data_IF_519033810520
#
_entry.id   IF_519033810520
#
_cell.length_a   1.000
_cell.length_b   1.000
_cell.length_c   1.000
_cell.angle_alpha   90.00
_cell.angle_beta   90.00
_cell.angle_gamma   90.00
#
_symmetry.space_group_name_H-M   'P 1'
#
loop_
_entity.id
_entity.type
_entity.pdbx_description
1 polymer ?
#
# COMPACT_ATOMS: atom_id res chain seq x y z
N UNK A 1 1.80 17.68 -1.08
CA UNK A 1 1.51 16.47 -0.77
C UNK A 1 0.55 15.72 -1.63
N UNK A 2 0.70 15.05 -2.77
CA UNK A 2 -0.03 14.61 -3.67
C UNK A 2 -0.97 13.09 -3.02
N UNK A 3 -0.48 12.23 -2.14
CA UNK A 3 -0.79 11.04 -1.09
C UNK A 3 -1.05 11.81 0.22
N UNK A 4 -2.53 12.15 0.75
CA UNK A 4 -2.50 12.53 2.37
C UNK A 4 -1.85 11.02 2.96
N UNK A 5 -1.94 11.23 4.49
CA UNK A 5 -1.30 10.21 4.58
C UNK A 5 -0.03 9.62 4.62
N UNK A 6 0.44 9.58 3.27
CA UNK A 6 1.23 8.58 3.07
C UNK A 6 2.92 8.28 3.69
N UNK A 7 3.19 7.39 3.69
CA UNK A 7 4.79 7.23 4.47
C UNK A 7 5.57 7.01 3.50
N UNK A 8 6.72 7.57 3.39
CA UNK A 8 7.42 7.51 2.18
C UNK A 8 9.11 6.64 2.76
N UNK A 9 9.83 6.01 2.14
CA UNK A 9 11.03 5.30 2.33
C UNK A 9 11.43 5.28 1.81
N UNK A 10 12.82 6.53 2.00
CA UNK A 10 13.44 6.89 0.74
C UNK A 10 14.57 5.88 0.79
N UNK A 11 14.79 5.25 1.43
CA UNK A 11 15.89 4.21 0.86
C UNK A 11 15.73 2.83 -0.01
N UNK A 12 14.37 2.72 0.10
CA UNK A 12 13.67 1.46 -0.91
C UNK A 12 13.05 2.20 -1.95
N UNK A 13 12.89 3.46 -1.90
CA UNK A 13 12.38 4.27 -3.04
C UNK A 13 10.24 4.19 -2.90
N UNK A 14 9.99 3.39 -1.87
CA UNK A 14 8.99 2.89 -2.01
C UNK A 14 7.79 4.19 -1.38
N UNK A 15 6.37 4.44 -1.59
CA UNK A 15 5.53 4.87 -1.07
C UNK A 15 4.70 4.59 -0.17
N UNK A 16 4.21 3.88 0.76
CA UNK A 16 3.37 3.49 1.58
C UNK A 16 1.62 4.33 1.42
N UNK A 17 0.45 4.54 0.86
CA UNK A 17 -0.47 5.11 0.27
C UNK A 17 -1.93 4.26 1.29
N UNK A 18 -2.21 4.67 2.43
CA UNK A 18 -3.07 4.40 2.97
C UNK A 18 -4.61 4.21 2.20
N UNK A 19 -5.16 2.86 2.05
CA UNK A 19 -6.28 2.92 0.97
C UNK A 19 -7.60 2.58 1.90
N UNK A 20 -8.70 2.90 1.37
CA UNK A 20 -10.01 2.69 2.36
C UNK A 20 -10.24 1.13 1.00
N UNK A 21 -10.41 -0.23 1.73
CA UNK A 21 -10.33 -1.07 0.61
C UNK A 21 -11.78 -1.20 0.18
N UNK A 22 -11.37 -1.43 -1.43
CA UNK A 22 -11.88 -1.35 -2.59
C UNK A 22 -11.99 -0.61 -3.92
N UNK A 23 -12.28 -1.02 -4.92
CA UNK A 23 -11.62 -1.11 -6.13
C UNK A 23 -11.68 0.36 -6.97
N UNK A 24 -13.01 0.99 -6.02
CA UNK A 24 -12.88 3.07 -6.05
C UNK A 24 -11.88 3.56 -5.95
N UNK A 25 -11.26 3.32 -4.31
CA UNK A 25 -9.92 3.65 -3.88
C UNK A 25 -8.79 3.31 -4.84
N UNK A 26 -8.46 2.04 -5.09
CA UNK A 26 -7.68 1.70 -6.33
C UNK A 26 -7.26 2.99 -7.60
N UNK A 27 -8.72 2.93 -8.13
CA UNK A 27 -8.63 3.52 -9.47
C UNK A 27 -8.76 5.00 -8.98
N UNK A 28 -9.26 5.94 -8.21
CA UNK A 28 -8.91 6.99 -7.76
C UNK A 28 -7.35 7.28 -7.18
N UNK A 29 -6.58 6.24 -7.16
CA UNK A 29 -5.09 5.89 -7.07
C UNK A 29 -4.58 5.86 -8.03
N UNK A 30 -4.89 5.53 -8.92
CA UNK A 30 -4.47 5.52 -10.94
C UNK A 30 -4.72 6.95 -11.10
N UNK A 31 -5.91 7.10 -10.99
CA UNK A 31 -6.18 8.54 -11.63
C UNK A 31 -5.45 9.85 -11.24
N UNK A 32 -5.27 9.89 -9.73
CA UNK A 32 -3.95 10.69 -9.38
C UNK A 32 -2.72 10.27 -9.66
N UNK A 33 -2.03 9.33 -10.01
CA UNK A 33 -0.91 9.21 -11.22
C UNK A 33 -0.59 9.64 -12.35
N UNK A 34 -2.18 9.49 -13.48
CA UNK A 34 -2.21 10.02 -14.56
C UNK A 34 -1.82 11.39 -14.52
N UNK A 35 -2.63 12.07 -13.73
CA UNK A 35 -2.58 13.71 -13.36
C UNK A 35 -1.46 14.19 -13.13
N UNK A 36 -0.19 13.54 -12.64
CA UNK A 36 1.42 13.96 -12.19
C UNK A 36 1.89 13.77 -13.45
N UNK A 37 1.33 12.64 -14.26
CA UNK A 37 1.79 11.90 -15.56
C UNK A 37 3.53 10.57 -15.16
N UNK A 38 2.46 9.93 -14.32
CA UNK A 38 2.93 9.03 -13.36
C UNK A 38 2.73 7.94 -13.84
N UNK A 39 3.47 7.13 -14.91
CA UNK A 39 3.21 5.94 -15.41
C UNK A 39 3.69 5.21 -14.29
N UNK A 40 2.69 3.56 -14.29
CA UNK A 40 3.03 2.77 -13.17
C UNK A 40 3.05 1.12 -14.75
N UNK A 41 4.39 1.18 -14.47
CA UNK A 41 5.15 -0.41 -15.34
C UNK A 41 4.14 -1.48 -14.85
N UNK A 42 4.19 -2.24 -13.91
CA UNK A 42 3.34 -2.64 -13.74
C UNK A 42 2.97 -2.66 -12.10
N UNK A 43 1.55 -3.36 -11.77
CA UNK A 43 0.77 -3.72 -10.93
C UNK A 43 -0.07 -5.05 -10.71
N UNK A 44 0.97 -5.04 -9.11
CA UNK A 44 0.63 -6.70 -8.52
C UNK A 44 -0.55 -6.44 -7.68
N UNK A 45 -1.48 -7.24 -6.97
CA UNK A 45 -2.17 -7.26 -6.24
C UNK A 45 -1.88 -8.53 -5.11
N UNK A 46 -1.62 -8.00 -3.96
CA UNK A 46 -1.18 -8.75 -2.99
C UNK A 46 -2.83 -8.99 -2.09
N UNK A 47 -3.08 -10.25 -1.85
CA UNK A 47 -4.22 -10.60 -1.03
C UNK A 47 -3.76 -10.92 0.25
N UNK A 48 -3.81 -10.60 1.60
CA UNK A 48 -3.33 -10.96 2.82
C UNK A 48 -2.92 -12.59 2.83
N UNK A 49 -2.09 -13.20 3.46
CA UNK A 49 -1.98 -14.84 3.41
C UNK A 49 -2.46 -15.13 5.08
N UNK A 50 -2.59 -16.23 4.76
CA UNK A 50 -2.81 -16.58 6.42
C UNK A 50 -2.08 -15.87 7.42
N UNK A 51 -1.29 -16.24 7.39
CA UNK A 51 -0.47 -14.71 8.73
C UNK A 51 -0.76 -13.55 8.42
N UNK A 52 -0.95 -13.46 7.45
CA UNK A 52 -1.63 -11.61 7.65
C UNK A 52 -2.84 -11.91 8.66
N UNK A 53 -3.94 -12.24 7.74
CA UNK A 53 -4.87 -12.53 8.54
C UNK A 53 -5.11 -13.13 10.39
N UNK A 54 -3.82 -13.47 10.68
CA UNK A 54 -3.79 -14.47 11.64
C UNK A 54 -3.32 -13.34 12.67
N UNK A 55 -2.37 -12.31 12.06
CA UNK A 55 -1.86 -11.49 13.11
C UNK A 55 -2.86 -10.59 13.11
N UNK A 56 -3.55 -10.43 11.77
CA UNK A 56 -4.94 -9.25 11.87
C UNK A 56 -5.74 -9.32 13.15
N UNK A 57 -5.73 -11.03 13.51
CA UNK A 57 -7.13 -11.00 14.33
C UNK A 57 -6.22 -11.48 15.51
N UNK A 58 -5.29 -11.88 15.57
CA UNK A 58 -4.75 -11.86 16.98
C UNK A 58 -4.04 -11.09 17.93
N UNK A 59 -4.03 -10.10 16.89
CA UNK A 59 -3.49 -8.75 17.64
C UNK A 59 -2.15 -8.78 18.20
N UNK A 60 -1.03 -7.97 17.79
CA UNK A 60 0.27 -7.43 17.44
C UNK A 60 1.43 -8.42 18.57
N UNK A 61 2.59 -8.59 18.45
CA UNK A 61 4.09 -8.23 17.35
C UNK A 61 4.33 -9.24 17.40
N UNK A 62 5.14 -9.87 16.05
CA UNK A 62 6.55 -10.34 15.59
C UNK A 62 7.07 -9.24 14.97
N UNK A 63 8.16 -8.85 16.25
CA UNK A 63 8.90 -8.51 16.24
C UNK A 63 9.90 -9.53 14.93
N UNK A 64 10.13 -9.13 13.53
CA UNK A 64 10.55 -9.92 12.90
C UNK A 64 12.53 -10.53 13.49
N UNK A 65 12.48 -11.51 14.18
CA UNK A 65 13.51 -12.06 14.59
C UNK A 65 14.37 -12.46 13.67
N UNK A 66 15.83 -11.50 13.31
CA UNK A 66 16.53 -11.57 12.67
C UNK A 66 16.95 -11.92 11.54
#
# INVERSE_FOLDING_TARGET
RIFPGASRDDETLTLRVPSDTGTKSLRALLDRLDEYAIAADEFSVHTPDLDDVFLALTGHDTEAAL
#
